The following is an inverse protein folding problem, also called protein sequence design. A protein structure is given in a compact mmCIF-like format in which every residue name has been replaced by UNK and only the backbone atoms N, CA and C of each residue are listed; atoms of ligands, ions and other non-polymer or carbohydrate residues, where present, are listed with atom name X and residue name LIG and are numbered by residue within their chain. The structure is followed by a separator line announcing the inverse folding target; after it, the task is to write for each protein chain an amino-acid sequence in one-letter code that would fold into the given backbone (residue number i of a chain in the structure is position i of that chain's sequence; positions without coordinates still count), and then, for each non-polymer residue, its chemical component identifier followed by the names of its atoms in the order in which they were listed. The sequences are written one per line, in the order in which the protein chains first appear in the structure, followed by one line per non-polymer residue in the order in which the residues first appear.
data_IF_913218966111
#
_entry.id   IF_913218966111
#
_cell.length_a   1.000
_cell.length_b   1.000
_cell.length_c   1.000
_cell.angle_alpha   90.00
_cell.angle_beta   90.00
_cell.angle_gamma   90.00
#
_symmetry.space_group_name_H-M   'P 1'
#
loop_
_entity.id
_entity.type
_entity.pdbx_description
1 polymer ?
#
# COMPACT_ATOMS: atom_id res chain seq x y z
N UNK A 1 51.88 -2.66 -45.97
CA UNK A 1 51.44 -2.17 -44.59
C UNK A 1 52.26 -1.24 -44.31
N UNK A 2 51.62 -0.07 -42.95
CA UNK A 2 50.27 -0.38 -42.17
C UNK A 2 49.91 0.83 -41.91
N UNK A 3 48.49 0.85 -42.15
CA UNK A 3 47.48 0.89 -41.54
C UNK A 3 47.33 1.69 -40.13
N UNK A 4 46.45 2.83 -40.15
CA UNK A 4 45.99 3.67 -39.08
C UNK A 4 45.35 3.13 -37.97
N UNK A 5 45.42 3.60 -36.82
CA UNK A 5 44.86 2.87 -35.31
C UNK A 5 43.44 4.19 -35.54
N UNK A 6 42.26 3.58 -35.91
CA UNK A 6 40.84 4.05 -35.69
C UNK A 6 40.94 4.29 -33.74
N UNK A 7 40.53 5.10 -33.14
CA UNK A 7 40.13 4.92 -32.31
C UNK A 7 38.47 5.08 -32.21
N UNK A 8 38.40 3.78 -31.71
CA UNK A 8 36.40 3.53 -31.45
C UNK A 8 36.57 3.84 -30.39
N UNK A 9 35.40 4.89 -30.40
CA UNK A 9 34.77 5.86 -29.27
C UNK A 9 33.66 4.71 -28.79
N UNK A 10 34.02 3.78 -27.84
CA UNK A 10 33.00 3.59 -27.10
C UNK A 10 31.64 4.31 -27.11
N UNK A 11 29.89 3.86 -27.25
CA UNK A 11 28.81 4.45 -27.24
C UNK A 11 28.65 4.50 -25.93
N UNK A 12 28.35 6.10 -25.38
CA UNK A 12 27.64 6.58 -23.99
C UNK A 12 26.94 5.43 -23.65
N UNK A 13 26.79 4.28 -22.54
CA UNK A 13 25.81 3.74 -21.58
C UNK A 13 24.38 4.70 -21.76
N UNK A 14 24.06 4.05 -22.58
CA UNK A 14 22.49 5.13 -22.45
C UNK A 14 21.87 4.92 -20.95
N UNK A 15 22.15 5.47 -20.09
CA UNK A 15 21.43 5.56 -18.63
C UNK A 15 19.85 5.41 -19.44
N UNK A 16 19.53 4.68 -18.95
CA UNK A 16 17.88 4.31 -18.86
C UNK A 16 17.34 5.45 -18.51
N UNK A 17 16.85 6.00 -18.90
CA UNK A 17 16.12 7.28 -18.68
C UNK A 17 15.00 6.84 -17.58
N UNK A 18 15.16 7.47 -16.88
CA UNK A 18 14.01 7.55 -15.20
C UNK A 18 12.69 8.21 -15.67
N UNK A 19 12.01 7.53 -16.35
CA UNK A 19 10.62 8.00 -16.80
C UNK A 19 9.81 8.36 -15.68
N UNK A 20 9.49 9.63 -15.18
CA UNK A 20 8.90 10.24 -14.50
C UNK A 20 7.45 9.22 -14.37
N UNK A 21 6.84 8.88 -12.99
CA UNK A 21 5.78 8.07 -13.00
C UNK A 21 4.42 9.35 -13.35
N UNK A 22 3.95 8.69 -14.19
CA UNK A 22 2.59 9.22 -15.16
C UNK A 22 1.54 9.71 -13.65
N UNK A 23 1.73 9.12 -12.30
CA UNK A 23 0.62 9.21 -11.02
C UNK A 23 1.56 8.04 -10.08
N UNK A 24 0.87 8.73 -9.04
CA UNK A 24 1.12 7.20 -7.97
C UNK A 24 -0.18 6.28 -7.60
N UNK A 25 -0.29 5.12 -6.96
CA UNK A 25 -1.46 4.79 -6.71
C UNK A 25 -1.00 4.31 -4.85
N UNK A 26 -1.83 4.65 -3.98
CA UNK A 26 -1.45 4.43 -2.46
C UNK A 26 -2.37 3.47 -2.11
N UNK A 27 -1.48 2.24 -2.07
CA UNK A 27 -2.47 1.34 -0.86
C UNK A 27 -2.63 1.03 0.99
N UNK A 28 -3.59 1.24 1.86
CA UNK A 28 -3.72 1.85 3.01
C UNK A 28 -3.91 0.22 2.99
N UNK A 29 -2.77 -0.25 4.23
CA UNK A 29 -2.72 -1.72 5.00
C UNK A 29 -2.64 -1.70 6.24
N UNK A 30 -3.81 -2.42 6.87
CA UNK A 30 -3.85 -2.36 8.28
C UNK A 30 -5.38 -3.12 8.75
N UNK A 31 -5.36 -3.50 9.70
CA UNK A 31 -6.56 -3.54 10.51
C UNK A 31 -8.09 -3.09 10.45
N UNK A 32 -9.24 -3.31 10.87
CA UNK A 32 -10.47 -1.96 11.55
C UNK A 32 -9.55 -1.36 12.38
N UNK A 33 -10.19 -0.66 12.47
CA UNK A 33 -9.62 -0.14 13.66
C UNK A 33 -8.31 0.81 13.98
N UNK A 34 -7.30 0.47 12.52
CA UNK A 34 -5.97 0.50 12.96
C UNK A 34 -5.98 2.43 12.52
N UNK A 35 -6.69 2.71 12.10
CA UNK A 35 -6.88 4.34 12.08
C UNK A 35 -6.81 4.88 10.19
N UNK A 36 -6.51 3.82 9.21
CA UNK A 36 -6.58 4.21 8.08
C UNK A 36 -7.93 5.59 7.35
N UNK A 37 -8.77 5.68 8.42
CA UNK A 37 -9.66 6.52 7.53
C UNK A 37 -9.31 7.70 7.94
N UNK A 38 -9.04 7.88 9.70
CA UNK A 38 -8.84 9.02 10.12
C UNK A 38 -7.32 9.44 9.31
N UNK A 39 -6.57 8.79 9.09
CA UNK A 39 -5.58 9.30 8.47
C UNK A 39 -5.85 10.00 7.21
N UNK A 40 -7.01 9.61 5.95
CA UNK A 40 -7.15 9.82 4.93
C UNK A 40 -7.93 11.06 5.51
N UNK A 41 -8.81 11.40 6.05
CA UNK A 41 -9.48 12.55 6.48
C UNK A 41 -8.39 13.81 7.04
N UNK A 42 -7.69 13.14 8.13
CA UNK A 42 -6.81 14.27 8.34
C UNK A 42 -5.70 15.10 7.39
N UNK A 43 -5.79 14.70 6.13
CA UNK A 43 -5.46 15.01 4.79
C UNK A 43 -6.23 15.59 3.94
N UNK A 44 -7.19 15.36 3.70
CA UNK A 44 -8.66 16.07 2.98
C UNK A 44 -8.65 14.89 1.92
N UNK A 45 -8.08 13.71 2.13
CA UNK A 45 -8.20 13.21 1.07
C UNK A 45 -9.57 12.06 1.28
N UNK A 46 -10.24 11.66 -0.17
CA UNK A 46 -11.12 10.87 -0.10
C UNK A 46 -10.47 9.54 -0.82
N UNK A 47 -10.32 8.63 -0.16
CA UNK A 47 -10.03 7.45 -1.26
C UNK A 47 -11.14 6.14 -2.06
N UNK A 48 -10.72 5.87 -2.76
CA UNK A 48 -11.46 4.89 -3.17
C UNK A 48 -11.60 3.53 -2.21
N UNK A 49 -12.88 3.73 -1.83
CA UNK A 49 -13.04 2.76 -0.37
C UNK A 49 -13.93 1.56 -0.33
N UNK A 50 -13.52 0.45 0.18
CA UNK A 50 -14.71 -0.75 0.32
C UNK A 50 -15.91 -0.27 0.90
N UNK A 51 -15.69 0.38 1.73
CA UNK A 51 -16.64 0.72 2.54
C UNK A 51 -17.88 1.71 1.94
N UNK A 52 -17.06 2.87 1.39
CA UNK A 52 -17.75 3.72 0.76
C UNK A 52 -19.06 3.33 -0.60
N UNK A 53 -17.81 2.01 -1.32
CA UNK A 53 -18.70 1.17 -2.17
C UNK A 53 -19.92 0.19 -1.61
N UNK A 54 -19.85 0.14 -0.50
CA UNK A 54 -20.96 -1.02 0.08
C UNK A 54 -22.14 -0.18 0.54
N UNK A 55 -21.73 1.18 1.44
CA UNK A 55 -22.78 2.29 1.39
C UNK A 55 -23.92 2.39 0.35
N UNK A 56 -23.23 3.32 -1.26
CA UNK A 56 -23.38 3.31 -2.16
C UNK A 56 -24.07 2.35 -2.93
N UNK A 57 -23.66 1.08 -3.36
CA UNK A 57 -24.64 0.38 -3.48
C UNK A 57 -25.75 -0.87 -3.09
N UNK A 58 -25.63 -0.57 -1.63
CA UNK A 58 -26.75 -1.52 -0.64
C UNK A 58 -27.57 -0.75 0.69
N UNK A 59 -26.84 0.91 0.74
CA UNK A 59 -27.15 1.55 1.75
C UNK A 59 -26.80 1.19 3.17
N UNK A 60 -26.17 0.36 3.12
CA UNK A 60 -25.81 -0.79 4.20
C UNK A 60 -24.14 -1.27 3.98
N UNK A 61 -23.44 -0.26 5.06
CA UNK A 61 -21.48 -0.57 4.93
C UNK A 61 -21.36 -2.19 6.03
N UNK A 62 -22.15 -2.43 6.42
CA UNK A 62 -22.11 -3.80 7.30
C UNK A 62 -22.23 -4.98 6.28
N UNK A 63 -22.89 -4.85 4.75
CA UNK A 63 -23.27 -5.51 3.70
C UNK A 63 -21.92 -6.24 3.24
N UNK A 64 -21.61 -8.02 3.65
CA UNK A 64 -20.48 -8.68 3.33
C UNK A 64 -21.17 -9.91 2.22
N UNK A 65 -21.87 -10.12 1.78
CA UNK A 65 -21.95 -11.10 0.98
C UNK A 65 -22.00 -10.91 -0.65
N UNK A 66 -22.04 -9.92 -0.87
CA UNK A 66 -21.36 -9.31 -2.44
C UNK A 66 -19.95 -8.95 -2.32
N UNK A 67 -18.67 -9.10 -1.50
CA UNK A 67 -17.59 -8.95 -1.32
C UNK A 67 -17.08 -8.77 -2.73
N UNK A 68 -17.44 -9.60 -3.90
CA UNK A 68 -16.40 -9.81 -5.22
C UNK A 68 -17.06 -8.31 -6.24
N UNK A 69 -18.73 -8.10 -6.22
CA UNK A 69 -18.81 -6.76 -6.71
C UNK A 69 -18.22 -5.95 -5.75
N UNK A 70 -18.48 -5.61 -4.26
CA UNK A 70 -17.58 -4.34 -4.22
C UNK A 70 -16.22 -4.26 -4.44
N UNK A 71 -15.20 -4.91 -4.52
CA UNK A 71 -14.02 -5.51 -5.40
C UNK A 71 -13.76 -5.24 -6.60
N UNK A 72 -14.62 -5.77 -7.28
CA UNK A 72 -14.60 -5.44 -8.86
C UNK A 72 -15.14 -3.90 -9.21
N UNK A 73 -16.15 -3.51 -8.07
CA UNK A 73 -16.47 -2.45 -8.49
C UNK A 73 -15.22 -1.01 -8.07
N UNK A 74 -14.54 -1.49 -6.97
CA UNK A 74 -13.52 -0.86 -6.70
C UNK A 74 -12.27 -0.93 -7.76
N UNK A 75 -11.86 -1.63 -8.36
CA UNK A 75 -10.93 -2.11 -9.13
C UNK A 75 -11.26 -1.21 -10.66
N UNK A 76 -12.80 -1.56 -10.81
CA UNK A 76 -13.13 -0.74 -12.48
C UNK A 76 -12.95 0.88 -11.74
N UNK A 77 -13.15 1.23 -10.71
CA UNK A 77 -13.31 2.66 -10.29
C UNK A 77 -11.57 3.36 -10.50
N UNK A 78 -10.38 2.81 -9.86
CA UNK A 78 -9.60 2.65 -9.95
C UNK A 78 -9.36 2.91 -11.34
N UNK A 79 -8.77 1.69 -12.31
CA UNK A 79 -9.02 1.63 -13.80
C UNK A 79 -9.42 2.83 -14.57
N UNK A 80 -10.38 3.46 -14.00
CA UNK A 80 -11.46 4.51 -14.77
C UNK A 80 -10.40 6.22 -14.40
N UNK A 81 -9.71 6.16 -13.17
CA UNK A 81 -8.77 7.05 -12.71
C UNK A 81 -7.34 6.91 -13.42
N UNK A 82 -6.84 5.76 -13.40
CA UNK A 82 -5.62 5.82 -14.20
C UNK A 82 -5.68 5.72 -15.52
N UNK A 83 -6.98 5.70 -16.16
CA UNK A 83 -7.48 5.96 -17.62
C UNK A 83 -6.99 7.55 -17.38
N UNK A 84 -7.82 8.35 -17.06
CA UNK A 84 -7.85 9.53 -17.30
C UNK A 84 -6.70 10.12 -16.53
N UNK A 85 -5.38 9.28 -15.91
CA UNK A 85 -4.59 10.18 -15.77
C UNK A 85 -4.75 11.19 -14.54
N UNK A 86 -5.00 10.40 -13.56
CA UNK A 86 -5.41 11.05 -12.65
C UNK A 86 -4.36 10.64 -11.35
N UNK A 87 -3.37 11.76 -10.98
CA UNK A 87 -1.95 11.92 -10.50
C UNK A 87 -1.74 11.14 -8.62
N UNK A 88 -3.20 11.27 -8.48
CA UNK A 88 -3.38 10.74 -7.09
C UNK A 88 -4.41 9.44 -6.58
N UNK A 89 -4.36 8.54 -6.30
CA UNK A 89 -5.44 7.25 -6.45
C UNK A 89 -5.00 6.54 -5.37
N UNK A 90 -5.57 7.08 -3.94
CA UNK A 90 -5.67 6.24 -3.02
C UNK A 90 -7.07 4.98 -2.84
N UNK A 91 -6.19 3.92 -2.33
CA UNK A 91 -7.37 2.76 -2.28
C UNK A 91 -7.14 2.02 -0.77
N UNK A 92 -8.57 2.80 -0.24
CA UNK A 92 -8.95 2.12 1.25
C UNK A 92 -9.49 0.77 1.06
N UNK A 93 -8.69 -0.22 1.50
CA UNK A 93 -9.34 -1.91 2.32
C UNK A 93 -8.20 -2.04 3.31
N UNK A 94 -8.36 -3.27 3.46
CA UNK A 94 -7.40 -4.07 4.69
C UNK A 94 -6.22 -4.73 3.94
N UNK A 95 -6.27 -4.58 2.71
CA UNK A 95 -5.01 -5.18 2.00
C UNK A 95 -3.85 -6.13 2.91
N UNK A 96 -4.60 -6.81 3.50
CA UNK A 96 -3.86 -7.74 4.97
C UNK A 96 -2.53 -8.40 4.11
N UNK A 97 -2.92 -9.45 2.89
CA UNK A 97 -2.13 -10.67 2.49
C UNK A 97 -1.25 -9.75 1.01
N UNK A 98 -0.02 -10.24 0.91
CA UNK A 98 0.63 -10.08 -0.58
C UNK A 98 -0.08 -10.84 -1.91
N UNK A 99 -1.35 -11.39 -1.48
CA UNK A 99 -2.05 -12.02 -2.73
C UNK A 99 -2.59 -11.15 -3.21
N UNK A 100 -3.90 -9.91 -1.95
CA UNK A 100 -4.93 -9.30 -2.17
C UNK A 100 -3.92 -7.45 -2.80
N UNK A 101 -2.86 -7.52 -2.39
CA UNK A 101 -2.05 -6.49 -2.93
C UNK A 101 -1.60 -7.02 -4.32
N UNK A 102 -1.18 -7.95 -4.98
CA UNK A 102 -0.49 -8.16 -6.22
C UNK A 102 -1.77 -7.87 -7.39
N UNK A 103 -3.02 -7.48 -7.04
CA UNK A 103 -3.50 -7.27 -8.42
C UNK A 103 -3.66 -6.06 -8.03
N UNK A 104 -3.90 -4.92 -7.39
CA UNK A 104 -3.38 -3.87 -7.64
C UNK A 104 -2.31 -2.64 -7.57
N UNK A 105 -1.10 -3.86 -7.22
CA UNK A 105 0.28 -3.43 -8.00
C UNK A 105 0.55 -3.76 -9.45
N UNK A 106 -0.07 -5.27 -9.91
CA UNK A 106 0.11 -5.30 -11.31
C UNK A 106 -0.65 -4.34 -12.06
N UNK A 107 -2.37 -4.11 -11.72
CA UNK A 107 -2.48 -2.74 -12.34
C UNK A 107 -2.11 -1.59 -12.44
N UNK A 108 -1.54 -1.07 -11.20
CA UNK A 108 -0.96 0.17 -11.42
C UNK A 108 0.38 0.11 -12.08
N UNK A 109 1.10 -0.64 -12.28
CA UNK A 109 2.34 -0.86 -13.15
C UNK A 109 2.36 -1.14 -14.46
N UNK A 110 0.68 -1.67 -14.94
CA UNK A 110 0.45 -1.59 -16.29
C UNK A 110 0.06 -0.68 -17.07
N UNK A 111 -0.39 0.48 -16.00
CA UNK A 111 -0.63 1.73 -16.75
C UNK A 111 0.57 2.73 -16.51
N UNK A 112 1.82 2.18 -16.03
CA UNK A 112 2.86 3.30 -16.14
C UNK A 112 3.13 4.24 -14.54
N UNK A 113 2.45 3.60 -13.14
CA UNK A 113 1.88 4.63 -12.00
C UNK A 113 2.87 3.52 -11.08
N UNK A 114 3.85 4.49 -10.06
CA UNK A 114 4.08 4.01 -9.18
C UNK A 114 3.02 3.55 -7.87
N UNK A 115 3.40 2.71 -6.86
CA UNK A 115 3.15 1.98 -5.86
C UNK A 115 3.45 2.06 -4.84
N UNK A 116 2.66 3.01 -3.81
CA UNK A 116 3.18 3.03 -2.31
C UNK A 116 2.08 2.40 -1.17
N UNK A 117 2.92 1.87 -0.65
CA UNK A 117 2.65 1.67 0.53
C UNK A 117 1.90 2.26 1.61
N UNK A 118 0.64 2.61 2.46
CA UNK A 118 0.87 3.20 4.03
C UNK A 118 0.34 1.84 4.90
N UNK A 119 1.84 1.15 5.97
CA UNK A 119 1.15 0.36 6.34
C UNK A 119 0.75 1.08 7.72
N UNK A 120 -0.03 0.77 8.50
CA UNK A 120 -0.94 1.02 9.85
C UNK A 120 -0.63 -0.15 11.02
N UNK A 121 0.86 -0.30 10.99
CA UNK A 121 1.50 -0.97 12.31
C UNK A 121 0.64 -0.72 13.51
N UNK A 122 -0.16 -1.19 14.27
CA UNK A 122 -0.93 -1.11 15.32
C UNK A 122 -1.77 -2.22 15.84
N UNK A 123 -1.04 -2.25 17.11
CA UNK A 123 -1.44 -3.82 17.78
C UNK A 123 -2.75 -4.33 17.76
N UNK A 124 -2.91 -5.59 17.59
CA UNK A 124 -3.99 -5.82 17.69
C UNK A 124 -5.59 -5.46 18.73
N UNK A 125 -5.03 -5.36 19.81
CA UNK A 125 -5.65 -5.19 21.08
C UNK A 125 -6.05 -3.36 20.90
N UNK A 126 -5.00 -2.77 20.46
CA UNK A 126 -5.74 -1.16 19.75
C UNK A 126 -6.52 -1.64 18.93
N UNK A 127 -6.21 -2.02 17.71
CA UNK A 127 -7.45 -2.41 16.83
C UNK A 127 -8.76 -2.94 17.09
N UNK A 128 -8.85 -3.43 18.48
CA UNK A 128 -9.79 -4.44 19.01
C UNK A 128 -10.69 -3.35 19.85
N UNK A 129 -9.61 -2.51 20.69
CA UNK A 129 -10.66 -2.08 21.84
C UNK A 129 -11.09 -0.54 20.31
N UNK A 130 -10.64 -0.16 19.87
CA UNK A 130 -11.40 1.11 19.13
C UNK A 130 -12.49 0.07 18.07
N UNK A 131 -12.21 -0.85 17.41
CA UNK A 131 -13.24 -1.44 16.88
C UNK A 131 -14.58 -1.98 17.57
N UNK A 132 -14.39 -1.66 18.92
CA UNK A 132 -15.50 -2.04 19.33
C UNK A 132 -16.43 -0.76 19.66
N UNK A 133 -16.09 0.48 19.43
CA UNK A 133 -16.49 1.81 19.50
C UNK A 133 -16.88 2.42 18.42
N UNK A 134 -16.95 1.68 17.03
CA UNK A 134 -17.36 1.74 15.94
C UNK A 134 -18.56 1.60 15.43
N UNK A 135 -19.21 2.40 15.03
CA UNK A 135 -21.14 1.70 14.50
C UNK A 135 -20.66 0.97 14.08
N UNK A 136 -20.44 0.45 12.77
CA UNK A 136 -19.67 -1.16 12.32
C UNK A 136 -18.29 -1.62 13.06
N UNK A 137 -19.04 -2.49 13.88
CA UNK A 137 -18.37 -3.57 14.76
C UNK A 137 -17.83 -4.68 14.13
N UNK A 138 -16.57 -5.63 13.84
CA UNK A 138 -16.07 -6.76 13.25
C UNK A 138 -16.04 -7.38 14.38
N UNK A 139 -16.81 -8.39 14.44
CA UNK A 139 -16.25 -9.21 15.58
C UNK A 139 -15.18 -10.31 15.86
N UNK A 140 -14.61 -10.34 17.33
CA UNK A 140 -13.50 -10.61 17.73
C UNK A 140 -12.75 -11.65 16.75
N UNK A 141 -13.51 -12.76 16.59
CA UNK A 141 -12.94 -13.78 15.88
C UNK A 141 -12.70 -13.55 14.49
N UNK A 142 -13.40 -12.41 13.93
CA UNK A 142 -12.90 -12.01 12.16
C UNK A 142 -11.65 -11.11 12.52
N UNK A 143 -11.77 -10.15 13.56
CA UNK A 143 -10.52 -9.43 13.99
C UNK A 143 -9.39 -9.97 13.89
N UNK A 144 -9.12 -11.47 14.81
CA UNK A 144 -8.64 -12.60 15.19
C UNK A 144 -8.00 -13.06 13.63
N UNK A 145 -8.95 -13.71 12.77
CA UNK A 145 -8.66 -14.00 11.93
C UNK A 145 -7.84 -12.99 10.78
N UNK A 146 -8.53 -12.16 10.68
CA UNK A 146 -7.78 -10.49 9.81
C UNK A 146 -5.94 -10.58 10.35
N UNK A 147 -5.97 -10.69 11.50
CA UNK A 147 -4.62 -10.27 12.15
C UNK A 147 -3.64 -11.68 11.74
N UNK A 148 -4.31 -12.99 11.81
CA UNK A 148 -3.47 -13.31 11.33
C UNK A 148 -2.78 -13.54 9.73
N UNK A 149 -3.82 -13.22 9.31
CA UNK A 149 -3.48 -12.90 7.84
C UNK A 149 -2.63 -11.27 7.15
N UNK A 150 -2.65 -10.57 8.27
CA UNK A 150 -1.87 -9.59 8.21
C UNK A 150 -0.43 -9.69 7.49
N UNK A 151 0.43 -9.33 6.54
CA UNK A 151 1.67 -9.68 6.51
C UNK A 151 2.04 -8.02 6.15
N UNK A 152 3.61 -7.62 6.97
CA UNK A 152 3.57 -6.34 6.32
C UNK A 152 3.95 -5.96 4.99
N UNK A 153 4.22 -4.54 4.30
CA UNK A 153 4.76 -4.90 2.42
C UNK A 153 5.73 -5.04 2.69
N UNK A 154 6.22 -5.36 1.91
CA UNK A 154 7.70 -5.59 1.59
C UNK A 154 7.57 -4.75 -0.20
N UNK A 155 9.42 -4.77 -0.49
CA UNK A 155 9.58 -3.68 -1.47
C UNK A 155 9.55 -4.91 -2.74
N UNK A 156 9.76 -6.04 -2.65
CA UNK A 156 9.87 -7.54 -3.07
C UNK A 156 8.33 -7.45 -4.20
N UNK A 157 7.16 -7.10 -3.37
CA UNK A 157 6.27 -7.10 -4.00
C UNK A 157 5.78 -5.85 -5.19
N UNK A 158 6.53 -5.04 -5.27
CA UNK A 158 6.65 -3.73 -6.19
C UNK A 158 6.15 -3.20 -5.26
N UNK A 159 6.60 -2.54 -4.64
CA UNK A 159 6.14 -0.90 -4.28
C UNK A 159 7.60 -0.24 -3.97
N UNK A 160 7.05 1.07 -4.63
CA UNK A 160 8.29 2.38 -4.97
C UNK A 160 8.48 3.01 -3.07
N UNK A 161 7.49 3.00 -2.86
CA UNK A 161 7.58 3.61 -1.37
C UNK A 161 6.90 3.06 -0.11
N UNK A 162 7.46 2.80 1.05
CA UNK A 162 6.38 2.57 1.96
C UNK A 162 6.47 2.86 3.29
N UNK A 163 5.35 3.38 3.24
CA UNK A 163 5.15 4.42 4.96
C UNK A 163 4.44 3.63 6.00
N UNK A 164 5.23 3.71 7.01
CA UNK A 164 4.11 3.02 8.12
C UNK A 164 4.20 3.64 9.28
N UNK A 165 2.76 3.62 10.00
CA UNK A 165 2.03 4.23 10.86
C UNK A 165 2.04 3.86 12.00
N UNK A 166 2.63 4.32 13.15
CA UNK A 166 2.41 3.95 14.48
C UNK A 166 1.70 4.99 15.07
N UNK A 167 1.08 4.11 16.51
CA UNK A 167 0.82 4.89 17.55
C UNK A 167 1.73 5.02 18.50
N UNK A 168 1.67 6.85 19.39
CA UNK A 168 2.46 7.23 19.93
C UNK A 168 2.09 6.87 21.14
N UNK A 169 2.87 6.17 21.74
CA UNK A 169 3.03 5.42 22.79
C UNK A 169 3.03 3.62 22.87
N UNK A 170 3.49 2.96 21.94
CA UNK A 170 3.34 1.36 21.91
C UNK A 170 4.70 0.88 21.35
N UNK A 171 5.63 2.17 21.75
CA UNK A 171 7.36 1.63 21.42
C UNK A 171 8.25 1.35 22.23
N UNK A 172 7.93 0.61 23.19
CA UNK A 172 9.42 -0.30 23.59
C UNK A 172 9.00 -1.65 23.39
N UNK A 173 9.76 -1.80 22.93
CA UNK A 173 10.22 -3.96 22.46
C UNK A 173 10.60 -4.20 21.07
N UNK A 174 11.78 -4.65 20.65
CA UNK A 174 12.20 -4.82 19.74
C UNK A 174 13.41 -4.22 18.69
N UNK A 175 14.49 -3.88 19.19
CA UNK A 175 15.69 -3.60 18.28
C UNK A 175 16.29 -5.33 18.28
N UNK A 176 16.45 -5.39 16.91
CA UNK A 176 17.41 -5.77 16.85
C UNK A 176 17.92 -5.59 15.73
N UNK A 177 19.77 -5.33 15.31
CA UNK A 177 20.56 -6.06 15.61
C UNK A 177 21.61 -6.54 14.43
N UNK A 178 22.19 -5.65 13.63
CA UNK A 178 23.13 -5.58 13.15
C UNK A 178 23.24 -4.05 12.30
N UNK A 179 24.75 -3.67 12.58
CA UNK A 179 25.92 -3.71 11.73
C UNK A 179 26.85 -2.95 12.39
N UNK A 180 27.43 -3.21 12.72
CA UNK A 180 29.04 -2.29 13.54
C UNK A 180 30.19 -2.85 12.41
N UNK A 181 30.76 -1.92 11.49
CA UNK A 181 31.44 -2.16 10.60
C UNK A 181 32.78 -1.97 11.33
N UNK A 182 33.70 -2.42 11.02
CA UNK A 182 35.56 -2.60 11.81
C UNK A 182 36.13 -1.03 12.13
N UNK A 183 36.71 -1.08 13.19
CA UNK A 183 37.59 0.43 13.63
C UNK A 183 38.84 -0.11 13.06
N UNK A 184 39.58 0.70 11.80
CA UNK A 184 40.87 0.32 11.16
C UNK A 184 41.74 1.03 12.63
N UNK A 185 43.06 0.80 12.42
CA UNK A 185 44.48 0.87 12.79
C UNK A 185 45.04 2.25 13.02
N UNK A 186 45.31 2.78 14.25
CA UNK A 186 46.41 3.06 13.73
C UNK A 186 47.21 3.13 15.55
#
# INVERSE_FOLDING_TARGET
METQPENLATPPVEQAAVKSPKGYVVLAIGLPGSGKTTWYKRRGVTPLSSDLLRTLLFDDITEQRYQGLVFSTLRSLLRARLIAKMPWNYVDATNLSPHERKQWIKMAKSFGYEVQAVFFDVPLAVCMERNSKRERVVTDEVMQKMAERLRPPTFKEGFEKITVVRVKGAGAGVQGGAESAPEAAQ
#
